data_IF_284365547682
#
_entry.id   IF_284365547682
#
_cell.length_a   1.000
_cell.length_b   1.000
_cell.length_c   1.000
_cell.angle_alpha   90.00
_cell.angle_beta   90.00
_cell.angle_gamma   90.00
#
_symmetry.space_group_name_H-M   'P 1'
#
loop_
_entity.id
_entity.type
_entity.pdbx_description
1 polymer ?
#
# COMPACT_ATOMS: atom_id res chain seq x y z
N UNK A 1 3.29 -13.86 29.19
CA UNK A 1 2.65 -13.51 28.45
C UNK A 1 3.64 -13.44 27.04
N UNK A 2 4.28 -13.62 26.07
CA UNK A 2 4.42 -13.61 24.99
C UNK A 2 3.73 -12.43 24.29
N UNK A 3 3.30 -11.00 24.12
CA UNK A 3 2.75 -10.12 22.97
C UNK A 3 3.67 -10.65 22.00
N UNK A 4 2.56 -11.56 21.15
CA UNK A 4 2.66 -11.66 19.48
C UNK A 4 2.91 -10.72 18.82
N UNK A 5 3.76 -10.24 18.42
CA UNK A 5 3.92 -9.06 17.41
C UNK A 5 4.60 -9.50 16.04
N UNK A 6 3.91 -9.02 14.82
CA UNK A 6 4.24 -9.65 13.55
C UNK A 6 4.50 -7.97 13.02
N UNK A 7 5.90 -7.79 12.09
CA UNK A 7 6.40 -6.57 11.46
C UNK A 7 6.18 -6.53 9.92
N UNK A 8 6.07 -6.13 9.15
CA UNK A 8 5.88 -6.02 7.71
C UNK A 8 6.25 -4.34 7.66
N UNK A 9 7.37 -4.37 6.36
CA UNK A 9 8.10 -2.93 5.97
C UNK A 9 8.02 -3.08 4.63
N UNK A 10 8.10 -1.82 4.12
CA UNK A 10 8.41 -1.18 2.69
C UNK A 10 9.39 -0.23 2.38
N UNK A 11 9.65 -0.15 1.27
CA UNK A 11 10.32 0.93 0.39
C UNK A 11 9.02 1.39 -0.27
N UNK A 12 9.46 3.17 -0.51
CA UNK A 12 8.21 3.92 -1.28
C UNK A 12 8.58 4.19 -2.66
N UNK A 13 9.66 3.60 -3.37
CA UNK A 13 9.52 4.31 -4.67
C UNK A 13 8.56 3.04 -5.54
N UNK A 14 7.84 3.91 -6.25
CA UNK A 14 7.57 3.29 -7.46
C UNK A 14 8.35 3.45 -9.25
N UNK A 15 8.83 2.47 -9.99
CA UNK A 15 9.87 2.58 -11.05
C UNK A 15 8.55 2.16 -12.37
N UNK A 16 9.17 3.05 -13.60
CA UNK A 16 8.70 2.61 -14.89
C UNK A 16 10.13 2.40 -15.92
N UNK A 17 10.44 1.32 -15.44
CA UNK A 17 11.66 1.43 -16.46
C UNK A 17 12.84 2.03 -15.79
N UNK A 18 13.23 2.45 -16.16
CA UNK A 18 14.36 3.66 -15.72
C UNK A 18 14.39 4.77 -15.03
N UNK A 19 12.36 5.34 -14.70
CA UNK A 19 11.87 6.34 -14.30
C UNK A 19 11.44 6.36 -13.23
N UNK A 20 11.66 6.99 -12.04
CA UNK A 20 11.13 7.04 -10.75
C UNK A 20 9.69 7.33 -10.97
N UNK A 21 8.62 6.92 -10.96
CA UNK A 21 6.75 7.49 -11.18
C UNK A 21 6.32 7.87 -9.89
N UNK A 22 7.05 7.18 -9.01
CA UNK A 22 6.40 7.67 -7.35
C UNK A 22 7.63 8.13 -6.34
N UNK A 23 7.71 8.73 -5.81
CA UNK A 23 8.62 8.77 -4.65
C UNK A 23 7.59 8.26 -2.76
N UNK A 24 6.28 8.04 -3.38
CA UNK A 24 5.86 8.23 -1.64
C UNK A 24 4.59 7.02 -1.75
N UNK A 25 5.04 5.92 -2.73
CA UNK A 25 3.78 4.73 -2.95
C UNK A 25 3.80 4.14 -1.86
N UNK A 26 2.17 4.24 -1.42
CA UNK A 26 2.08 2.70 -0.41
C UNK A 26 1.91 1.03 -1.14
N UNK A 27 3.19 0.51 -0.70
CA UNK A 27 3.06 -0.85 -1.07
C UNK A 27 2.55 -1.91 0.71
N UNK A 28 2.20 -1.14 1.45
CA UNK A 28 1.52 -1.95 2.47
C UNK A 28 0.12 -2.16 2.92
N UNK A 29 -0.37 -3.02 2.37
CA UNK A 29 -1.75 -3.08 2.01
C UNK A 29 -2.76 -3.90 3.01
N UNK A 30 -3.90 -3.51 3.48
CA UNK A 30 -4.56 -3.76 4.57
C UNK A 30 -5.24 -5.30 3.78
N UNK A 31 -5.62 -5.59 4.68
CA UNK A 31 -6.37 -6.88 4.37
C UNK A 31 -7.70 -7.24 5.43
N UNK A 32 -6.88 -7.22 6.92
CA UNK A 32 -7.98 -7.02 8.04
C UNK A 32 -7.60 -6.35 8.74
N UNK A 33 -7.97 -5.83 10.00
CA UNK A 33 -7.77 -5.36 11.19
C UNK A 33 -5.93 -5.75 11.61
N UNK A 34 -6.17 -7.47 11.65
CA UNK A 34 -4.44 -7.93 12.04
C UNK A 34 -3.43 -8.99 10.71
N UNK A 35 -4.09 -8.55 9.64
CA UNK A 35 -3.54 -9.24 8.24
C UNK A 35 -3.23 -8.16 7.46
N UNK A 36 -1.95 -7.73 7.25
CA UNK A 36 -1.04 -6.53 5.89
C UNK A 36 -0.82 -7.60 4.92
N UNK A 37 0.21 -7.00 4.02
CA UNK A 37 0.20 -7.43 2.93
C UNK A 37 1.28 -6.73 2.38
N UNK A 38 2.30 -6.89 1.95
CA UNK A 38 3.09 -5.90 1.40
C UNK A 38 3.51 -6.74 -0.09
N UNK A 39 3.42 -5.81 -1.08
CA UNK A 39 3.54 -6.38 -2.10
C UNK A 39 4.81 -5.75 -3.11
N UNK A 40 5.19 -6.83 -4.15
CA UNK A 40 6.14 -6.56 -5.17
C UNK A 40 6.20 -7.11 -6.17
N UNK A 41 6.57 -6.48 -7.38
CA UNK A 41 6.20 -6.68 -8.94
C UNK A 41 5.21 -5.78 -9.49
N UNK A 42 4.06 -5.87 -10.32
CA UNK A 42 3.24 -5.04 -10.85
C UNK A 42 2.51 -4.58 -10.23
N UNK A 43 2.62 -3.40 -9.71
CA UNK A 43 1.60 -2.22 -8.44
C UNK A 43 0.40 -2.47 -8.63
N UNK A 44 -0.10 -2.15 -9.69
CA UNK A 44 -1.95 -2.76 -9.88
C UNK A 44 -2.26 -4.00 -9.57
N UNK A 45 -1.63 -5.44 -9.99
CA UNK A 45 -1.79 -6.85 -9.87
C UNK A 45 -1.64 -6.62 -8.05
N UNK A 46 -0.77 -6.44 -7.76
CA UNK A 46 -0.52 -6.62 -6.02
C UNK A 46 -1.98 -6.04 -5.52
N UNK A 47 -2.10 -4.42 -5.44
CA UNK A 47 -3.08 -4.18 -5.27
C UNK A 47 -4.62 -4.75 -5.35
N UNK A 48 -4.58 -4.90 -6.68
CA UNK A 48 -6.41 -5.14 -7.10
C UNK A 48 -6.31 -6.53 -6.38
N UNK A 49 -5.35 -7.39 -6.32
CA UNK A 49 -5.32 -8.88 -5.57
C UNK A 49 -5.87 -8.93 -4.49
N UNK A 50 -5.00 -7.87 -3.61
CA UNK A 50 -5.04 -8.16 -2.29
C UNK A 50 -6.91 -7.37 -1.67
N UNK A 51 -6.91 -6.14 -2.53
CA UNK A 51 -7.96 -5.87 -2.39
C UNK A 51 -9.42 -7.29 -2.57
N UNK A 52 -9.09 -7.63 -3.79
CA UNK A 52 -10.05 -8.93 -3.71
C UNK A 52 -10.54 -9.89 -2.82
N UNK A 53 -9.43 -10.27 -2.13
CA UNK A 53 -9.00 -10.91 -0.95
C UNK A 53 -9.40 -10.49 0.26
N UNK A 54 -9.34 -8.99 0.51
CA UNK A 54 -9.92 -8.27 1.63
C UNK A 54 -11.17 -8.14 2.08
N UNK A 55 -11.68 -7.70 0.65
CA UNK A 55 -13.25 -8.35 0.56
C UNK A 55 -13.70 -9.24 0.98
N UNK A 56 -13.07 -10.52 0.39
CA UNK A 56 -13.91 -11.89 0.34
C UNK A 56 -13.66 -12.37 1.98
N UNK A 57 -12.43 -11.59 2.49
CA UNK A 57 -12.04 -12.49 3.51
C UNK A 57 -12.90 -11.63 4.86
N UNK A 58 -13.29 -10.12 4.27
CA UNK A 58 -14.34 -9.78 5.40
C UNK A 58 -15.83 -10.50 5.18
N UNK A 59 -16.36 -10.75 3.87
CA UNK A 59 -17.29 -11.55 4.05
C UNK A 59 -17.59 -12.75 5.11
N UNK A 60 -16.02 -13.72 4.80
CA UNK A 60 -15.73 -14.65 5.70
C UNK A 60 -16.00 -14.19 7.04
N UNK A 61 -15.97 -13.55 7.37
CA UNK A 61 -15.59 -13.51 8.50
C UNK A 61 -16.84 -12.77 9.37
N UNK A 62 -17.71 -12.21 8.45
CA UNK A 62 -18.75 -11.96 8.64
C UNK A 62 -19.83 -13.19 8.97
N UNK A 63 -19.70 -14.07 7.67
CA UNK A 63 -20.26 -15.56 7.73
C UNK A 63 -20.06 -15.91 9.13
N UNK A 64 -18.97 -16.29 9.68
CA UNK A 64 -18.73 -17.27 10.64
C UNK A 64 -18.32 -16.66 12.01
N UNK A 65 -18.20 -15.16 12.06
CA UNK A 65 -18.83 -14.62 13.03
C UNK A 65 -17.07 -14.84 14.15
N UNK A 66 -16.17 -14.83 13.55
CA UNK A 66 -14.55 -15.17 13.66
C UNK A 66 -13.83 -14.20 13.44
N UNK A 67 -12.60 -13.99 14.08
CA UNK A 67 -11.27 -13.31 13.13
C UNK A 67 -10.75 -14.17 12.34
N UNK A 68 -10.24 -13.17 11.05
CA UNK A 68 -9.64 -13.72 9.86
C UNK A 68 -8.83 -14.67 10.75
N UNK A 69 -8.08 -16.05 9.96
CA UNK A 69 -6.82 -16.73 10.30
C UNK A 69 -6.17 -16.33 8.81
N UNK A 70 -4.56 -15.85 9.72
CA UNK A 70 -3.55 -15.24 8.18
C UNK A 70 -3.47 -16.74 7.13
N UNK A 71 -3.78 -18.20 7.36
CA UNK A 71 -3.20 -19.33 6.89
C UNK A 71 -4.46 -18.92 6.00
N UNK A 72 -5.60 -18.65 6.37
CA UNK A 72 -6.52 -18.55 5.27
C UNK A 72 -6.72 -17.13 4.23
N UNK A 73 -6.06 -16.38 4.86
CA UNK A 73 -5.89 -15.54 3.29
C UNK A 73 -4.69 -15.49 2.80
N UNK A 74 -3.63 -16.26 3.06
CA UNK A 74 -2.60 -17.02 2.46
C UNK A 74 -2.85 -18.16 1.64
N UNK A 75 -3.76 -18.73 1.92
CA UNK A 75 -4.72 -20.10 1.09
C UNK A 75 -5.73 -19.63 -0.31
N UNK A 76 -6.33 -18.23 0.16
CA UNK A 76 -7.26 -17.59 -0.90
C UNK A 76 -6.19 -16.88 -1.88
N UNK A 77 -5.26 -16.04 -1.43
CA UNK A 77 -4.46 -15.91 -2.54
C UNK A 77 -3.32 -16.95 -3.07
N UNK A 78 -2.46 -17.80 -2.78
CA UNK A 78 -2.48 -18.86 -3.43
C UNK A 78 -3.47 -19.62 -4.52
N UNK A 79 -4.43 -20.03 -4.35
CA UNK A 79 -5.42 -20.69 -4.85
C UNK A 79 -6.27 -19.21 -6.39
N UNK A 80 -5.87 -18.05 -5.87
CA UNK A 80 -6.65 -16.96 -6.90
C UNK A 80 -5.51 -17.23 -8.29
N UNK A 81 -3.74 -16.67 -7.79
CA UNK A 81 -2.78 -17.05 -8.43
C UNK A 81 -2.19 -18.00 -9.15
N UNK A 82 -2.47 -19.12 -8.55
CA UNK A 82 -2.23 -20.13 -9.10
C UNK A 82 -3.47 -20.65 -10.74
N UNK A 83 -4.38 -20.26 -10.16
CA UNK A 83 -5.60 -20.02 -11.19
C UNK A 83 -4.60 -19.68 -12.19
N UNK A 84 -4.29 -18.26 -12.45
CA UNK A 84 -4.05 -17.28 -13.29
C UNK A 84 -2.78 -17.34 -13.79
N UNK A 85 -2.11 -18.83 -13.52
CA UNK A 85 -0.65 -18.99 -13.53
C UNK A 85 0.71 -18.05 -14.15
N UNK A 86 0.62 -17.15 -13.16
CA UNK A 86 2.01 -16.55 -13.08
C UNK A 86 1.38 -15.40 -13.95
N UNK A 87 0.50 -15.25 -15.13
CA UNK A 87 0.11 -13.87 -15.49
C UNK A 87 -0.56 -13.12 -14.81
N UNK A 88 -1.20 -12.72 -13.01
CA UNK A 88 -0.97 -11.68 -12.52
C UNK A 88 0.48 -11.79 -11.68
N UNK A 89 1.14 -10.83 -12.29
CA UNK A 89 2.40 -10.56 -11.29
C UNK A 89 2.60 -10.24 -9.92
N UNK A 90 1.98 -10.58 -9.39
CA UNK A 90 2.20 -10.52 -8.01
C UNK A 90 2.71 -11.18 -6.78
N UNK A 91 4.04 -10.13 -6.01
CA UNK A 91 4.58 -11.41 -5.40
C UNK A 91 3.98 -10.67 -3.93
N UNK A 92 4.06 -11.61 -2.73
CA UNK A 92 3.61 -10.80 -1.67
C UNK A 92 4.14 -11.51 -0.61
N UNK A 93 4.26 -10.49 0.32
CA UNK A 93 4.65 -11.06 2.16
C UNK A 93 3.30 -10.67 2.64
N UNK A 94 3.09 -11.89 3.15
CA UNK A 94 1.28 -11.84 4.34
C UNK A 94 1.79 -12.08 5.73
N UNK A 95 1.32 -11.12 6.49
CA UNK A 95 1.60 -11.11 7.82
C UNK A 95 0.86 -10.82 8.87
N UNK A 96 0.42 -11.53 9.72
CA UNK A 96 -1.08 -11.26 10.82
C UNK A 96 -0.55 -11.97 11.81
N UNK A 97 -1.52 -11.78 12.73
CA UNK A 97 -1.52 -12.06 14.36
C UNK A 97 -2.91 -12.26 14.30
N UNK A 98 -3.28 -14.01 14.43
CA UNK A 98 -4.56 -14.59 14.67
C UNK A 98 -4.65 -15.10 16.11
N UNK A 99 -6.06 -15.97 16.42
CA UNK A 99 -6.10 -17.19 18.09
C UNK A 99 -4.93 -17.97 17.80
N UNK A 100 -4.17 -18.32 16.53
CA UNK A 100 -3.58 -19.59 16.34
C UNK A 100 -1.94 -19.20 16.64
N UNK A 101 -1.80 -17.56 16.81
CA UNK A 101 -0.56 -16.69 16.73
C UNK A 101 0.06 -15.79 15.72
N UNK A 102 1.28 -15.82 15.80
CA UNK A 102 2.09 -14.87 14.43
C UNK A 102 1.85 -15.72 13.04
N UNK A 103 1.41 -15.79 11.84
CA UNK A 103 1.60 -15.77 10.78
C UNK A 103 2.64 -15.35 9.58
N UNK A 104 3.83 -15.04 8.98
CA UNK A 104 4.62 -14.48 8.46
C UNK A 104 4.34 -15.82 7.28
N UNK A 105 4.14 -15.35 5.85
CA UNK A 105 3.78 -16.31 4.18
C UNK A 105 4.25 -15.41 3.79
N UNK A 106 5.18 -16.29 2.53
CA UNK A 106 5.39 -15.78 0.89
C UNK A 106 4.38 -16.10 0.02
N UNK A 107 3.61 -15.09 -0.67
CA UNK A 107 3.28 -16.01 -1.69
C UNK A 107 3.66 -15.50 -3.23
N UNK A 108 4.10 -16.58 -4.02
CA UNK A 108 4.77 -16.29 -5.69
C UNK A 108 3.64 -15.94 -6.53
N UNK A 109 4.02 -15.13 -7.31
CA UNK A 109 2.80 -15.31 -8.71
C UNK A 109 2.44 -16.19 -8.93
N UNK A 110 3.08 -17.22 -9.22
CA UNK A 110 2.48 -18.97 -9.63
C UNK A 110 2.06 -19.45 -8.59
N UNK A 111 1.23 -19.08 -7.48
CA UNK A 111 1.51 -19.76 -6.37
C UNK A 111 1.84 -20.54 -5.16
N UNK A 112 3.17 -20.70 -5.38
CA UNK A 112 4.00 -21.58 -4.76
C UNK A 112 4.35 -20.05 -3.00
N UNK A 113 3.93 -20.95 -2.50
CA UNK A 113 4.18 -20.40 -0.95
C UNK A 113 4.92 -20.93 0.20
N UNK A 114 5.35 -20.30 1.09
CA UNK A 114 6.47 -20.60 2.04
C UNK A 114 5.77 -19.72 3.50
N UNK A 115 6.29 -20.52 4.35
CA UNK A 115 6.13 -20.03 5.86
C UNK A 115 7.64 -19.89 6.49
N UNK A 116 8.09 -18.56 7.07
CA UNK A 116 9.25 -18.70 7.28
C UNK A 116 9.14 -17.00 8.45
N UNK A 117 10.36 -17.42 9.29
CA UNK A 117 10.13 -16.10 10.56
C UNK A 117 11.06 -15.23 10.19
N UNK A 118 11.13 -14.95 8.66
CA UNK A 118 11.80 -14.01 8.19
C UNK A 118 11.93 -14.08 6.94
N UNK A 119 11.18 -12.92 6.08
CA UNK A 119 11.24 -12.72 4.42
C UNK A 119 11.43 -11.68 3.83
N UNK A 120 12.06 -11.58 3.00
CA UNK A 120 12.25 -10.34 1.68
C UNK A 120 11.76 -10.58 0.56
N UNK A 121 11.33 -9.89 -0.15
CA UNK A 121 10.74 -9.85 -1.24
C UNK A 121 11.04 -8.76 -2.52
N UNK A 122 11.26 -8.84 -3.53
CA UNK A 122 11.45 -7.37 -4.43
C UNK A 122 12.59 -7.66 -5.10
N UNK A 123 13.26 -6.35 -5.87
CA UNK A 123 14.55 -6.07 -6.53
C UNK A 123 15.66 -5.89 -5.25
N UNK A 124 15.13 -5.46 -3.90
CA UNK A 124 15.84 -5.25 -3.33
C UNK A 124 16.19 -6.75 -2.18
N UNK A 125 15.53 -7.20 -2.25
CA UNK A 125 15.56 -8.52 -1.54
C UNK A 125 16.73 -9.42 -0.52
N UNK A 126 17.53 -9.13 -1.59
CA UNK A 126 19.10 -9.56 -1.56
C UNK A 126 20.03 -9.11 -0.41
N UNK A 127 19.73 -7.25 -0.95
CA UNK A 127 20.79 -6.58 -0.07
C UNK A 127 19.47 -6.67 1.67
N UNK A 128 18.28 -6.49 1.53
CA UNK A 128 17.81 -6.90 2.79
C UNK A 128 17.50 -8.36 3.55
N UNK A 129 17.96 -9.19 2.66
CA UNK A 129 18.22 -10.78 3.55
C UNK A 129 19.69 -10.32 3.83
N UNK A 130 20.51 -9.84 3.31
CA UNK A 130 21.92 -9.78 4.24
C UNK A 130 22.08 -9.23 5.18
N UNK A 131 20.98 -8.11 5.59
CA UNK A 131 20.47 -7.83 7.12
C UNK A 131 20.00 -8.56 8.19
N UNK A 132 19.16 -9.45 7.18
CA UNK A 132 18.22 -10.62 8.32
C UNK A 132 19.24 -11.38 8.67
N UNK A 133 19.99 -12.10 7.52
CA UNK A 133 20.95 -12.95 8.01
C UNK A 133 22.21 -12.96 8.93
N UNK A 134 22.46 -11.94 8.99
CA UNK A 134 23.53 -11.29 9.84
C UNK A 134 22.94 -10.89 11.07
N UNK A 135 21.51 -10.62 11.13
CA UNK A 135 21.23 -9.35 12.64
C UNK A 135 19.79 -10.30 13.65
N UNK A 136 19.10 -11.32 12.32
CA UNK A 136 17.89 -11.54 13.18
C UNK A 136 18.22 -12.99 13.95
N UNK A 137 18.15 -13.05 15.20
CA UNK A 137 17.72 -13.81 16.20
C UNK A 137 15.90 -13.93 16.50
N UNK A 138 15.78 -14.99 17.39
CA UNK A 138 14.55 -15.34 17.99
C UNK A 138 14.41 -14.52 19.14
N UNK A 139 13.02 -13.80 19.67
CA UNK A 139 12.87 -13.33 21.01
C UNK A 139 13.14 -11.84 20.58
N UNK A 140 13.07 -11.30 19.41
CA UNK A 140 13.78 -9.88 19.43
C UNK A 140 12.23 -9.27 20.26
N UNK A 141 12.42 -8.11 20.67
CA UNK A 141 10.84 -7.41 21.48
C UNK A 141 10.85 -6.61 20.36
N UNK A 142 9.50 -5.74 19.69
CA UNK A 142 8.84 -4.69 19.29
C UNK A 142 9.96 -3.90 18.49
N UNK A 143 11.08 -3.22 19.23
CA UNK A 143 11.47 -1.58 18.87
C UNK A 143 12.68 -2.41 18.05
N UNK A 144 13.22 -3.70 18.69
CA UNK A 144 14.38 -4.67 17.85
C UNK A 144 13.65 -4.73 16.60
N UNK A 145 12.70 -5.30 16.57
CA UNK A 145 12.43 -6.11 15.67
C UNK A 145 11.78 -4.74 14.60
N UNK A 146 11.34 -3.62 15.03
CA UNK A 146 11.29 -2.36 13.94
C UNK A 146 12.48 -2.05 13.37
N UNK A 147 13.55 -1.88 14.56
CA UNK A 147 14.98 -1.54 13.71
C UNK A 147 15.23 -2.01 13.04
N UNK A 148 15.58 -3.56 12.97
CA UNK A 148 16.01 -4.25 11.93
C UNK A 148 15.12 -4.66 10.47
N UNK A 149 13.99 -4.40 10.93
CA UNK A 149 12.79 -4.32 9.30
C UNK A 149 13.78 -2.71 8.72
N UNK A 150 13.50 -1.49 9.36
CA UNK A 150 14.05 -0.42 8.98
C UNK A 150 15.65 -0.52 7.92
N UNK A 151 16.34 -1.31 8.82
CA UNK A 151 17.93 -1.46 8.25
C UNK A 151 17.35 -2.26 6.97
N UNK A 152 16.97 -3.57 6.90
CA UNK A 152 16.38 -4.20 6.01
C UNK A 152 15.98 -3.53 4.55
N UNK A 153 15.02 -2.64 4.75
CA UNK A 153 14.60 -1.98 4.03
C UNK A 153 15.67 -1.05 3.30
N UNK A 154 16.39 0.06 4.73
CA UNK A 154 17.26 0.72 4.37
C UNK A 154 18.55 0.21 3.05
N UNK A 155 18.90 -0.96 3.47
CA UNK A 155 19.85 -1.74 2.58
C UNK A 155 19.80 -2.13 1.47
N UNK A 156 18.13 -2.19 0.93
CA UNK A 156 17.27 -1.71 -0.27
C UNK A 156 17.52 -0.63 -0.94
N UNK A 157 17.18 0.26 -0.54
CA UNK A 157 16.99 1.97 -0.64
C UNK A 157 18.35 1.97 -1.16
N UNK A 158 19.23 1.92 -0.48
CA UNK A 158 21.11 2.05 -0.90
C UNK A 158 21.81 1.62 -2.05
N UNK A 159 20.93 0.38 -1.54
CA UNK A 159 21.65 -1.29 -2.61
C UNK A 159 20.95 -1.18 -3.98
N UNK A 160 19.52 -0.99 -3.92
CA UNK A 160 18.81 -1.16 -4.90
C UNK A 160 18.40 0.07 -5.40
N UNK A 161 18.31 0.22 -7.33
CA UNK A 161 18.10 1.11 -7.93
C UNK A 161 16.56 1.35 -8.67
N UNK A 162 16.17 -0.06 -7.90
CA UNK A 162 14.43 -0.46 -7.64
C UNK A 162 13.98 0.38 -6.64
N UNK A 163 14.56 0.29 -5.47
CA UNK A 163 14.34 0.70 -4.35
C UNK A 163 14.84 2.29 -3.75
N UNK A 164 13.66 2.99 -3.17
CA UNK A 164 14.20 4.78 -2.68
C UNK A 164 13.69 4.95 -1.70
N UNK A 165 13.10 6.23 -1.54
CA UNK A 165 12.69 7.59 -0.79
C UNK A 165 12.25 7.15 0.29
N UNK A 166 11.35 6.44 0.88
CA UNK A 166 11.07 6.06 2.33
C UNK A 166 11.06 4.90 2.96
N UNK A 167 10.57 4.98 4.04
CA UNK A 167 10.80 3.82 4.63
C UNK A 167 9.44 3.67 5.77
N UNK A 168 8.35 2.88 5.45
CA UNK A 168 7.16 2.32 6.16
C UNK A 168 7.35 1.03 6.43
N UNK A 169 6.47 1.47 7.90
CA UNK A 169 6.46 -0.42 8.75
C UNK A 169 4.81 -0.26 9.33
N UNK A 170 4.50 -1.28 9.24
CA UNK A 170 3.44 -1.61 9.96
C UNK A 170 3.69 -2.69 10.88
N UNK A 171 3.00 -2.45 12.05
CA UNK A 171 3.26 -3.52 13.49
C UNK A 171 1.79 -3.92 14.01
N UNK A 172 2.09 -4.89 14.00
CA UNK A 172 0.81 -5.89 14.05
C UNK A 172 0.96 -6.94 15.63
N UNK A 173 -0.11 -6.42 16.27
CA UNK A 173 -0.53 -6.87 17.35
C UNK A 173 -1.54 -7.59 17.49
N UNK A 174 -2.25 -8.43 18.27
CA UNK A 174 -3.39 -9.00 18.88
C UNK A 174 -4.50 -8.12 18.71
N UNK A 175 -4.15 -6.99 19.68
CA UNK A 175 -5.36 -6.08 19.38
C UNK A 175 -4.89 -4.60 18.72
N UNK A 176 -4.47 -4.55 18.82
CA UNK A 176 -3.51 -3.37 17.73
C UNK A 176 -2.75 -3.19 16.84
N UNK A 177 -3.21 -2.51 15.79
CA UNK A 177 -2.27 -2.45 14.30
C UNK A 177 -1.91 -0.99 14.25
N UNK A 178 -0.47 -0.92 14.28
CA UNK A 178 -0.04 0.35 13.84
C UNK A 178 0.64 0.52 12.58
N UNK A 179 0.44 1.41 11.57
CA UNK A 179 1.21 2.08 10.30
C UNK A 179 1.84 2.91 10.57
N UNK A 180 2.97 2.95 10.32
CA UNK A 180 4.14 3.66 10.69
C UNK A 180 4.27 4.59 8.68
N UNK A 181 3.85 5.41 8.71
CA UNK A 181 3.96 6.01 7.04
C UNK A 181 5.27 7.03 7.27
N UNK A 182 6.47 6.59 6.57
CA UNK A 182 7.22 7.83 6.71
C UNK A 182 8.27 7.32 7.93
N UNK A 183 8.21 6.02 8.68
CA UNK A 183 9.06 5.65 9.99
C UNK A 183 10.39 6.31 9.73
N UNK A 184 11.42 6.50 8.39
CA UNK A 184 12.21 6.90 8.32
C UNK A 184 12.57 7.73 7.56
N UNK A 185 12.90 8.72 6.80
CA UNK A 185 12.82 9.39 5.79
C UNK A 185 14.64 9.44 5.21
N UNK A 186 15.42 9.01 4.74
CA UNK A 186 16.83 9.16 4.88
C UNK A 186 17.00 10.16 3.83
N UNK A 187 16.09 10.14 2.38
CA UNK A 187 16.60 10.85 1.25
C UNK A 187 15.45 12.20 1.50
N UNK A 188 15.51 12.29 2.39
CA UNK A 188 14.43 13.86 2.37
C UNK A 188 15.32 14.84 1.40
N UNK A 189 14.50 16.11 0.88
CA UNK A 189 14.93 16.93 -0.15
C UNK A 189 14.29 18.17 -0.10
N UNK A 190 14.82 19.04 0.20
CA UNK A 190 14.54 20.58 0.00
C UNK A 190 13.55 20.86 -0.87
N UNK A 191 12.56 21.59 -0.76
CA UNK A 191 11.70 22.52 -1.67
C UNK A 191 12.39 22.68 -2.65
N UNK A 192 11.77 22.64 -4.14
CA UNK A 192 12.74 23.25 -5.24
C UNK A 192 11.93 24.53 -5.22
N UNK A 193 12.89 25.98 -5.04
CA UNK A 193 12.21 27.08 -4.78
C UNK A 193 11.81 27.48 -6.51
N UNK A 194 11.72 26.46 -7.23
CA UNK A 194 11.24 27.12 -8.54
C UNK A 194 9.82 26.70 -8.53
N UNK A 195 9.05 27.94 -9.60
CA UNK A 195 7.78 27.84 -9.99
C UNK A 195 7.21 27.66 -11.22
N UNK A 196 6.93 26.64 -11.34
CA UNK A 196 6.13 26.26 -12.93
C UNK A 196 4.31 27.04 -12.66
N UNK A 197 4.29 27.64 -12.13
CA UNK A 197 2.94 28.59 -12.57
C UNK A 197 3.11 29.76 -13.72
N UNK A 198 2.45 29.70 -14.52
CA UNK A 198 2.82 30.83 -15.92
C UNK A 198 1.29 31.45 -16.19
N UNK A 199 1.68 32.72 -16.51
CA UNK A 199 0.23 33.74 -16.62
C UNK A 199 0.05 32.76 -17.96
N UNK A 200 -1.15 32.79 -18.54
CA UNK A 200 -1.51 32.34 -19.38
C UNK A 200 -1.15 33.82 -20.96
N UNK A 201 -1.19 33.13 -21.99
CA UNK A 201 0.07 33.58 -22.97
C UNK A 201 0.87 33.79 -22.86
N UNK A 202 1.89 33.31 -21.84
CA UNK A 202 3.38 33.22 -22.03
C UNK A 202 3.94 32.34 -22.89
N UNK A 203 3.30 31.28 -23.97
CA UNK A 203 3.56 30.27 -24.72
C UNK A 203 3.38 31.18 -25.54
N UNK A 204 3.87 32.09 -26.88
CA UNK A 204 3.39 32.45 -27.93
C UNK A 204 2.92 31.03 -29.15
N UNK A 205 1.89 31.47 -29.47
CA UNK A 205 1.20 30.69 -30.95
C UNK A 205 1.96 31.03 -32.07
N UNK A 206 2.60 30.49 -32.43
CA UNK A 206 3.34 30.14 -34.07
C UNK A 206 2.81 30.03 -35.13
N UNK A 207 1.34 29.43 -35.21
CA UNK A 207 0.66 29.14 -36.11
C UNK A 207 -1.02 28.67 -35.82
N UNK A 208 -1.67 29.36 -36.37
CA UNK A 208 -3.35 28.92 -36.04
C UNK A 208 -3.99 28.46 -37.20
N UNK A 209 -4.75 27.25 -37.76
CA UNK A 209 -5.52 27.50 -38.44
C UNK A 209 -7.23 26.96 -38.05
N UNK A 210 -8.07 28.05 -38.12
CA UNK A 210 -9.33 28.17 -38.02
C UNK A 210 -10.06 27.15 -38.86
N UNK A 211 -10.41 26.10 -38.18
CA UNK A 211 -11.39 25.28 -39.16
C UNK A 211 -12.98 25.22 -39.00
N UNK A 212 -13.16 25.48 -37.62
CA UNK A 212 -14.62 26.20 -37.23
C UNK A 212 -14.60 26.31 -36.63
N UNK A 213 -15.66 27.65 -36.26
CA UNK A 213 -16.09 28.52 -35.31
C UNK A 213 -17.57 28.66 -34.96
N UNK A 214 -18.19 28.36 -33.94
CA UNK A 214 -19.40 28.97 -33.43
C UNK A 214 -19.65 29.05 -32.25
N UNK A 215 -20.40 30.16 -31.91
CA UNK A 215 -20.86 30.49 -30.67
C UNK A 215 -21.43 29.51 -29.96
N UNK A 216 -20.68 29.19 -29.01
CA UNK A 216 -21.01 28.03 -28.02
C UNK A 216 -22.36 28.69 -27.23
N UNK A 217 -22.74 29.80 -26.91
CA UNK A 217 -23.85 30.27 -26.54
C UNK A 217 -25.30 29.32 -27.03
N UNK A 218 -25.13 29.12 -27.84
CA UNK A 218 -26.32 27.92 -29.45
C UNK A 218 -26.27 27.06 -28.26
N UNK A 219 -25.37 26.88 -27.34
CA UNK A 219 -25.36 25.00 -27.18
C UNK A 219 -25.43 25.06 -25.48
N UNK A 220 -25.15 26.00 -25.09
CA UNK A 220 -25.10 26.10 -23.70
C UNK A 220 -26.56 26.65 -23.07
N UNK A 221 -27.49 25.54 -21.87
CA UNK A 221 -28.40 26.29 -21.22
C UNK A 221 -28.06 26.58 -19.83
N UNK A 222 -27.88 28.12 -19.35
CA UNK A 222 -28.08 27.65 -17.86
C UNK A 222 -29.38 27.70 -17.08
N UNK A 223 -29.30 26.60 -16.26
CA UNK A 223 -30.24 26.56 -15.06
C UNK A 223 -30.29 26.94 -13.78
N UNK A 224 -30.37 27.78 -13.18
CA UNK A 224 -30.58 28.55 -11.91
C UNK A 224 -30.83 27.25 -10.73
N UNK A 225 -30.15 27.01 -10.37
CA UNK A 225 -30.41 25.94 -8.81
C UNK A 225 -31.58 26.78 -7.94
N UNK A 226 -32.46 26.89 -7.85
CA UNK A 226 -33.75 27.36 -7.23
C UNK A 226 -32.99 26.72 -5.43
N UNK A 227 -32.64 27.44 -4.72
CA UNK A 227 -31.54 26.81 -3.42
C UNK A 227 -32.80 26.79 -2.60
N UNK A 228 -33.70 25.49 -1.90
CA UNK A 228 -34.64 25.52 -1.28
C UNK A 228 -34.47 26.01 0.07
N UNK A 229 -34.46 27.35 0.38
CA UNK A 229 -34.48 27.88 1.74
C UNK A 229 -34.98 26.56 2.96
N UNK A 230 -34.11 26.58 3.36
CA UNK A 230 -34.40 25.35 4.64
C UNK A 230 -35.67 26.29 5.49
N UNK A 231 -36.54 26.19 5.45
CA UNK A 231 -37.25 26.49 6.19
C UNK A 231 -37.57 25.36 7.62
N UNK A 232 -36.87 26.11 8.91
CA UNK A 232 -36.43 25.39 10.07
C UNK A 232 -37.71 25.21 10.51
N UNK A 233 -38.57 24.41 10.84
CA UNK A 233 -39.92 23.99 11.56
C UNK A 233 -38.67 23.81 13.47
N UNK A 234 -39.50 24.87 14.19
CA UNK A 234 -39.67 25.11 15.49
C UNK A 234 -39.98 23.84 15.94
N UNK A 235 -39.35 22.88 16.44
CA UNK A 235 -40.47 21.90 17.52
C UNK A 235 -40.69 22.60 18.90
N UNK A 236 -41.52 23.12 19.06
CA UNK A 236 -41.60 23.18 20.44
C UNK A 236 -41.64 22.16 21.37
N UNK A 237 -40.53 22.20 22.15
CA UNK A 237 -40.98 20.98 23.40
C UNK A 237 -41.45 21.46 24.52
N UNK A 238 -43.11 21.38 24.59
CA UNK A 238 -43.60 22.22 25.86
C UNK A 238 -44.51 20.64 26.22
N UNK A 239 -43.75 20.49 28.13
CA UNK A 239 -44.41 19.77 28.89
C UNK A 239 -43.74 18.36 28.83
#
# INVERSE_FOLDING_TARGET
>A
MTDFTGQIAADTRATSGPIVADKNCEKLHYISPQIWCAGAGTAADTEFTTSIISSQLELHALSTGRKPRVVTCMTMLKQHLFKYQGHIGAYLVVAGVDPTGVGLYTVHAHGSTDKLPYVTMGSGSLAAMSVFETMWKSGLNEEEATELCSQAIQAGIFNDLGSGSNVDVCIIKKDLTTLKRGFVQPNERSKKQKSYVFKRGTTAILNEKIIRKEEISKYVTVHEMETESAVGEKMDVDA
#
